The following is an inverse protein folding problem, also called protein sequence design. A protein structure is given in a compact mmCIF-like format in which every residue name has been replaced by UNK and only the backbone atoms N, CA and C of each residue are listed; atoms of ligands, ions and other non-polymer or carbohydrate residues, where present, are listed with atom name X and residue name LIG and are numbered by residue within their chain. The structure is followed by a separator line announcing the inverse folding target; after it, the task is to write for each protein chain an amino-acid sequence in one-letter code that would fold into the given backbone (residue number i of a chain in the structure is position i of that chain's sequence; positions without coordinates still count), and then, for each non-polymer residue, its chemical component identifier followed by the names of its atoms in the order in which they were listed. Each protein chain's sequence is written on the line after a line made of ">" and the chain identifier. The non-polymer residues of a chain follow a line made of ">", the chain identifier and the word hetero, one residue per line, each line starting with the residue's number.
data_IF_464322095484
#
_entry.id   IF_464322095484
#
_cell.length_a   1.000
_cell.length_b   1.000
_cell.length_c   1.000
_cell.angle_alpha   90.00
_cell.angle_beta   90.00
_cell.angle_gamma   90.00
#
_symmetry.space_group_name_H-M   'P 1'
#
loop_
_entity.id
_entity.type
_entity.pdbx_description
1 polymer ?
#
# COMPACT_ATOMS: atom_id res chain seq x y z
N UNK A 1 25.42 9.45 -2.31
CA UNK A 1 24.52 8.34 -1.74
C UNK A 1 23.19 8.54 -2.99
N UNK A 2 22.94 7.17 -3.18
CA UNK A 2 21.89 7.12 -4.48
C UNK A 2 20.28 7.56 -4.33
N UNK A 3 19.34 7.76 -4.55
CA UNK A 3 17.94 7.89 -4.17
C UNK A 3 17.76 7.48 -5.84
N UNK A 4 17.21 5.56 -6.20
CA UNK A 4 16.59 5.19 -7.09
C UNK A 4 15.10 5.43 -7.29
N UNK A 5 14.43 6.22 -7.25
CA UNK A 5 13.14 6.29 -7.27
C UNK A 5 12.45 7.09 -8.75
N UNK A 6 13.07 7.09 -10.05
CA UNK A 6 12.81 6.66 -11.34
C UNK A 6 13.20 5.49 -12.27
N UNK A 7 14.64 5.30 -11.76
CA UNK A 7 14.71 3.37 -12.05
C UNK A 7 14.70 2.89 -11.06
N UNK A 8 13.45 2.46 -10.89
CA UNK A 8 12.79 1.52 -9.75
C UNK A 8 12.60 0.06 -10.85
N UNK A 9 13.87 -0.83 -10.55
CA UNK A 9 14.08 -2.25 -11.08
C UNK A 9 12.79 -2.65 -11.22
N UNK A 10 11.85 -2.82 -10.28
CA UNK A 10 10.66 -3.25 -9.67
C UNK A 10 9.74 -3.26 -11.19
N UNK A 11 8.81 -4.11 -11.75
CA UNK A 11 7.63 -3.71 -11.93
C UNK A 11 6.64 -3.62 -11.41
N UNK A 12 5.62 -2.59 -10.79
CA UNK A 12 4.69 -2.73 -9.95
C UNK A 12 3.53 -2.63 -10.26
N UNK A 13 2.88 -3.79 -9.93
CA UNK A 13 1.47 -4.39 -9.89
C UNK A 13 0.60 -3.25 -10.52
N UNK A 14 -0.53 -3.47 -11.63
CA UNK A 14 -1.43 -2.41 -11.85
C UNK A 14 -2.86 -3.22 -11.43
N UNK A 15 -3.59 -2.32 -11.08
CA UNK A 15 -5.19 -3.07 -10.65
C UNK A 15 -5.73 -3.14 -12.19
N UNK A 16 -5.68 -3.26 -13.15
CA UNK A 16 -6.80 -2.89 -14.72
C UNK A 16 -5.79 -4.06 -15.36
N UNK A 17 -6.51 -4.96 -15.85
CA UNK A 17 -6.26 -5.82 -17.16
C UNK A 17 -5.75 -4.81 -18.48
N UNK A 18 -6.39 -3.75 -18.42
CA UNK A 18 -6.07 -2.80 -20.02
C UNK A 18 -5.77 -2.00 -19.16
N UNK A 19 -4.30 -1.49 -18.48
CA UNK A 19 -3.33 -0.95 -17.93
C UNK A 19 -2.89 -0.36 -19.81
N UNK A 20 -3.13 1.12 -20.02
CA UNK A 20 -1.79 1.45 -20.75
C UNK A 20 -1.25 2.95 -20.46
N UNK A 21 0.27 2.77 -20.02
CA UNK A 21 0.72 3.98 -19.79
C UNK A 21 0.63 5.13 -20.89
N UNK A 22 0.43 6.23 -19.88
CA UNK A 22 0.43 7.50 -21.20
C UNK A 22 1.91 7.35 -21.50
N UNK A 23 2.28 7.13 -22.52
CA UNK A 23 3.72 6.91 -23.48
C UNK A 23 4.04 8.23 -23.78
N UNK A 24 2.84 9.24 -24.00
CA UNK A 24 3.75 10.62 -24.10
C UNK A 24 4.21 11.09 -22.45
N UNK A 25 4.07 10.12 -21.45
CA UNK A 25 4.83 10.92 -20.19
C UNK A 25 6.40 9.89 -20.26
N UNK A 26 7.51 11.80 -20.45
CA UNK A 26 8.69 11.02 -20.31
C UNK A 26 9.36 10.56 -18.77
N UNK A 27 9.53 9.91 -19.00
CA UNK A 27 10.19 9.08 -17.57
C UNK A 27 11.90 9.67 -17.03
N UNK A 28 12.56 10.44 -17.90
CA UNK A 28 13.17 11.83 -17.71
C UNK A 28 12.99 12.82 -17.21
N UNK A 29 11.56 13.46 -17.67
CA UNK A 29 11.57 14.59 -17.06
C UNK A 29 10.87 14.88 -15.68
N UNK A 30 10.17 13.63 -15.62
CA UNK A 30 9.38 12.79 -14.18
C UNK A 30 10.69 12.44 -13.11
N UNK A 31 11.69 12.12 -13.75
CA UNK A 31 12.95 12.23 -12.34
C UNK A 31 13.70 13.19 -12.49
N UNK A 32 13.41 14.62 -13.17
CA UNK A 32 13.98 15.39 -13.05
C UNK A 32 13.07 16.50 -11.87
N UNK A 33 12.10 16.40 -12.29
CA UNK A 33 11.04 16.78 -11.19
C UNK A 33 11.18 16.04 -9.61
N UNK A 34 11.32 14.83 -9.64
CA UNK A 34 11.44 13.89 -8.59
C UNK A 34 12.45 13.92 -8.04
N UNK A 35 13.87 14.34 -8.19
CA UNK A 35 15.17 14.32 -8.00
C UNK A 35 15.51 15.27 -6.53
N UNK A 36 15.06 14.62 -5.55
CA UNK A 36 15.65 15.10 -4.04
C UNK A 36 17.02 15.71 -4.16
N UNK A 37 17.76 15.57 -4.73
CA UNK A 37 18.60 16.45 -4.69
C UNK A 37 18.73 17.52 -4.91
N UNK A 38 17.40 18.57 -5.44
CA UNK A 38 17.47 19.79 -6.27
C UNK A 38 16.08 20.22 -5.07
N UNK A 39 16.07 20.65 -3.65
CA UNK A 39 15.39 21.12 -2.63
C UNK A 39 14.08 20.84 -2.87
N UNK A 40 13.60 19.84 -2.96
CA UNK A 40 11.97 18.72 -3.35
C UNK A 40 11.15 19.60 -2.45
N UNK A 41 10.16 20.05 -3.23
CA UNK A 41 8.89 20.59 -2.80
C UNK A 41 7.43 19.69 -3.89
N UNK A 42 6.79 19.34 -2.48
CA UNK A 42 5.64 18.59 -2.96
C UNK A 42 4.88 19.45 -3.89
N UNK A 43 4.60 20.26 -3.56
CA UNK A 43 3.34 21.39 -4.62
C UNK A 43 4.25 21.53 -6.13
N UNK A 44 5.70 22.11 -5.72
CA UNK A 44 6.25 22.23 -7.20
C UNK A 44 6.00 20.91 -7.89
N UNK A 45 6.22 19.65 -7.52
CA UNK A 45 6.43 18.25 -7.91
C UNK A 45 4.92 18.15 -8.51
N UNK A 46 4.05 18.46 -7.40
CA UNK A 46 2.74 18.30 -7.97
C UNK A 46 2.34 18.98 -8.95
N UNK A 47 2.51 20.12 -8.59
CA UNK A 47 2.03 21.25 -10.08
C UNK A 47 2.52 21.14 -11.21
N UNK A 48 3.82 20.51 -11.10
CA UNK A 48 4.50 20.62 -12.51
C UNK A 48 4.12 18.82 -13.14
N UNK A 49 3.82 17.95 -12.69
CA UNK A 49 2.92 16.70 -12.99
C UNK A 49 1.69 17.32 -13.02
N UNK A 50 1.43 17.50 -12.83
CA UNK A 50 -0.49 17.85 -13.32
C UNK A 50 -0.50 18.73 -14.60
N UNK A 51 0.68 19.32 -14.51
CA UNK A 51 0.38 20.42 -15.79
C UNK A 51 1.18 20.02 -16.66
N UNK A 52 1.72 18.54 -16.91
CA UNK A 52 1.87 18.24 -18.37
C UNK A 52 1.03 18.05 -19.45
N UNK A 53 1.87 18.52 -20.55
CA UNK A 53 0.39 18.54 -21.55
C UNK A 53 -0.72 17.07 -21.48
N UNK A 54 0.29 16.69 -21.93
CA UNK A 54 -0.67 14.96 -21.92
C UNK A 54 -1.66 14.60 -20.57
N UNK A 55 -0.99 14.85 -19.54
CA UNK A 55 -1.84 14.65 -18.23
C UNK A 55 -3.31 15.44 -18.53
N UNK A 56 -2.72 17.02 -18.48
CA UNK A 56 -3.52 17.69 -18.40
C UNK A 56 -5.12 17.46 -19.29
N UNK A 57 -4.53 16.74 -20.49
CA UNK A 57 -5.20 16.63 -21.58
C UNK A 57 -6.37 14.99 -21.16
N UNK A 58 -5.69 13.95 -20.08
CA UNK A 58 -5.80 12.97 -20.10
C UNK A 58 -7.00 13.12 -18.93
N UNK A 59 -6.65 14.33 -17.59
CA UNK A 59 -7.81 14.62 -16.68
C UNK A 59 -8.68 15.24 -17.82
N UNK A 60 -8.68 16.51 -18.14
CA UNK A 60 -9.59 17.32 -18.62
C UNK A 60 -10.40 16.16 -19.71
N UNK A 61 -10.20 15.13 -20.40
CA UNK A 61 -10.86 14.51 -21.38
C UNK A 61 -11.55 13.05 -20.52
N UNK A 62 -11.37 12.81 -18.95
CA UNK A 62 -12.06 12.12 -18.32
C UNK A 62 -13.24 12.15 -18.26
N UNK A 63 -14.47 11.29 -18.10
CA UNK A 63 -16.05 11.58 -18.13
C UNK A 63 -16.10 11.80 -16.54
N UNK A 64 -15.42 12.36 -16.01
CA UNK A 64 -15.44 12.62 -14.15
C UNK A 64 -14.46 13.78 -14.28
N UNK A 65 -14.40 14.86 -15.01
CA UNK A 65 -13.64 16.03 -14.89
C UNK A 65 -13.63 16.57 -13.48
N UNK A 66 -15.09 16.85 -12.89
CA UNK A 66 -14.96 17.47 -11.38
C UNK A 66 -14.19 16.54 -10.33
N UNK A 67 -14.80 15.29 -9.99
CA UNK A 67 -14.13 14.48 -8.79
C UNK A 67 -12.66 13.82 -9.46
N UNK A 68 -12.24 13.68 -10.50
CA UNK A 68 -11.14 12.89 -11.35
C UNK A 68 -9.80 13.96 -10.57
N UNK A 69 -10.12 15.29 -11.26
CA UNK A 69 -8.85 16.24 -10.71
C UNK A 69 -8.49 16.26 -9.31
N UNK A 70 -9.41 16.35 -8.17
CA UNK A 70 -9.15 16.70 -6.87
C UNK A 70 -8.82 15.02 -6.50
N UNK A 71 -9.18 13.89 -6.82
CA UNK A 71 -8.99 12.84 -6.11
C UNK A 71 -7.54 12.67 -6.56
N UNK A 72 -7.14 12.94 -8.16
CA UNK A 72 -6.12 12.10 -8.71
C UNK A 72 -4.90 13.10 -8.09
N UNK A 73 -5.12 14.69 -7.70
CA UNK A 73 -4.24 15.17 -6.89
C UNK A 73 -3.61 14.60 -5.39
N UNK A 74 -5.01 14.49 -4.92
CA UNK A 74 -4.50 14.14 -3.75
C UNK A 74 -3.51 12.49 -3.44
N UNK A 75 -4.41 11.45 -4.82
CA UNK A 75 -3.64 9.96 -4.92
C UNK A 75 -1.76 10.51 -5.33
N UNK A 76 -2.02 11.37 -5.99
CA UNK A 76 -0.20 12.17 -6.71
C UNK A 76 0.05 12.57 -5.58
N UNK A 77 -0.19 13.63 -4.42
CA UNK A 77 0.39 14.33 -3.74
C UNK A 77 0.80 13.08 -2.15
N UNK A 78 -0.11 11.71 -2.31
CA UNK A 78 0.06 10.75 -1.00
C UNK A 78 1.72 10.45 -1.65
N UNK A 79 1.91 9.55 -3.04
CA UNK A 79 2.97 8.77 -3.73
C UNK A 79 4.68 10.51 -3.36
N UNK A 80 4.14 11.57 -4.08
CA UNK A 80 4.92 12.40 -3.54
C UNK A 80 6.14 12.33 -2.10
N UNK A 81 4.88 12.43 -1.46
CA UNK A 81 5.02 12.32 0.11
C UNK A 81 6.56 11.61 0.52
N UNK A 82 6.45 10.34 0.01
CA UNK A 82 7.27 9.64 -0.03
C UNK A 82 8.68 10.06 -0.64
N UNK A 83 8.95 10.79 -1.76
CA UNK A 83 10.12 11.14 -1.54
C UNK A 83 10.92 12.41 -0.77
N UNK A 84 9.76 13.15 0.02
CA UNK A 84 10.09 13.57 1.07
C UNK A 84 11.31 12.82 1.82
N UNK A 85 12.23 13.84 2.15
CA UNK A 85 13.18 13.24 3.34
C UNK A 85 12.58 13.12 4.86
N UNK A 86 11.94 13.75 4.51
CA UNK A 86 11.04 13.26 5.94
C UNK A 86 10.26 12.26 6.14
N UNK A 87 9.93 11.53 4.91
CA UNK A 87 9.03 9.81 5.04
C UNK A 87 9.91 8.94 5.90
N UNK A 88 9.26 8.51 6.41
CA UNK A 88 9.41 7.49 8.12
C UNK A 88 9.42 6.25 7.25
N UNK A 89 9.56 5.98 6.01
CA UNK A 89 9.77 5.08 5.35
C UNK A 89 10.20 5.21 3.69
N UNK A 90 10.82 4.30 3.11
CA UNK A 90 10.90 4.25 1.70
C UNK A 90 10.27 2.73 0.69
N UNK A 91 10.48 3.22 -0.41
CA UNK A 91 9.70 1.49 -1.15
C UNK A 91 11.05 1.49 -1.50
N UNK A 92 11.66 0.45 -1.80
CA UNK A 92 13.00 -0.25 -1.83
C UNK A 92 12.54 -2.11 -2.94
N UNK A 93 13.28 -2.73 -3.34
CA UNK A 93 13.16 -3.88 -3.79
C UNK A 93 13.51 -4.73 -2.66
N UNK A 94 12.59 -5.72 -2.56
CA UNK A 94 12.92 -7.10 -1.54
C UNK A 94 13.69 -8.08 -2.15
N UNK A 95 14.32 -8.73 -2.05
CA UNK A 95 14.58 -10.73 -2.36
C UNK A 95 13.49 -11.56 -2.96
N UNK A 96 13.71 -11.67 -3.92
CA UNK A 96 12.44 -12.25 -4.30
C UNK A 96 12.31 -13.69 -3.75
N UNK A 97 11.26 -13.85 -2.68
CA UNK A 97 11.00 -15.33 -2.55
C UNK A 97 9.84 -16.14 -3.86
N UNK A 98 9.16 -15.83 -3.92
CA UNK A 98 8.56 -16.18 -5.58
C UNK A 98 9.05 -16.77 -6.52
N UNK A 99 10.59 -15.90 -6.89
CA UNK A 99 11.34 -16.52 -8.14
C UNK A 99 10.94 -15.55 -9.57
N UNK A 100 10.01 -14.82 -9.26
CA UNK A 100 9.13 -13.95 -10.23
C UNK A 100 9.82 -12.64 -10.45
N UNK A 101 11.08 -12.68 -9.97
CA UNK A 101 12.09 -11.41 -9.94
C UNK A 101 12.01 -10.41 -8.88
N UNK A 102 12.30 -8.84 -8.52
CA UNK A 102 12.34 -8.19 -7.46
C UNK A 102 11.27 -7.63 -7.49
N UNK A 103 10.64 -7.73 -6.47
CA UNK A 103 9.35 -6.58 -5.66
C UNK A 103 9.42 -5.90 -5.09
N UNK A 104 8.59 -4.96 -5.09
CA UNK A 104 8.41 -3.88 -4.46
C UNK A 104 7.81 -4.33 -3.19
N UNK A 105 8.57 -3.29 -2.17
CA UNK A 105 8.77 -3.62 -0.24
C UNK A 105 8.97 -2.00 0.19
N UNK A 106 8.42 -2.06 1.35
CA UNK A 106 8.20 -0.72 2.19
C UNK A 106 9.28 -0.71 3.46
N UNK A 107 9.99 -0.24 3.56
CA UNK A 107 10.94 -0.32 5.01
C UNK A 107 11.06 0.93 5.71
N UNK A 108 11.09 0.85 6.98
CA UNK A 108 11.42 1.50 7.61
C UNK A 108 12.32 2.49 7.50
N UNK A 109 12.71 3.48 7.53
CA UNK A 109 13.93 5.12 7.77
C UNK A 109 14.24 5.61 8.93
N UNK A 110 13.23 4.96 10.29
CA UNK A 110 13.58 5.01 11.30
C UNK A 110 12.86 3.87 12.17
N UNK A 111 12.97 4.04 13.57
CA UNK A 111 12.42 3.36 14.41
C UNK A 111 11.14 3.67 14.61
N UNK A 112 10.03 2.58 15.07
CA UNK A 112 8.71 2.97 15.87
C UNK A 112 8.21 1.82 16.57
N UNK A 113 7.53 2.49 17.68
CA UNK A 113 7.18 1.88 18.52
C UNK A 113 5.49 1.07 18.46
N UNK A 114 5.84 -0.03 19.18
CA UNK A 114 4.15 -1.01 19.05
C UNK A 114 3.23 0.49 19.26
N UNK A 115 1.91 -0.19 19.04
CA UNK A 115 0.85 0.94 18.69
C UNK A 115 1.27 2.39 17.85
N UNK A 116 2.13 2.84 17.20
CA UNK A 116 2.51 4.11 16.79
C UNK A 116 2.20 3.62 15.17
N UNK A 117 1.19 4.52 14.61
CA UNK A 117 0.76 4.69 13.32
C UNK A 117 2.20 5.20 12.35
N UNK A 118 2.10 4.69 11.57
CA UNK A 118 3.80 4.83 10.45
C UNK A 118 3.00 5.99 9.34
N UNK A 119 3.76 7.14 9.78
CA UNK A 119 2.28 8.50 9.13
C UNK A 119 3.17 8.26 7.49
N UNK A 120 2.51 8.98 6.91
CA UNK A 120 1.73 8.90 5.59
C UNK A 120 2.28 7.54 4.95
N UNK A 121 1.74 6.07 5.34
CA UNK A 121 1.95 4.94 5.35
C UNK A 121 0.67 4.79 5.35
N UNK A 122 -0.50 5.19 4.55
CA UNK A 122 -1.75 5.04 4.62
C UNK A 122 -2.46 4.28 2.77
N UNK A 123 -3.47 4.77 3.12
CA UNK A 123 -4.34 4.39 1.51
C UNK A 123 -5.50 4.67 1.67
N UNK A 124 -6.61 4.42 0.26
CA UNK A 124 -7.82 4.63 0.08
C UNK A 124 -7.83 3.06 0.09
N UNK A 125 -9.41 2.71 0.37
CA UNK A 125 -9.87 1.52 -0.07
C UNK A 125 -11.34 1.64 0.07
N UNK A 126 -11.50 1.07 -1.46
CA UNK A 126 -12.49 0.84 -1.79
C UNK A 126 -13.48 -0.85 -2.13
N UNK A 127 -14.66 -0.15 -1.56
CA UNK A 127 -15.47 -1.25 -1.76
C UNK A 127 -15.65 -2.28 -2.95
N UNK A 128 -15.11 -3.46 -3.27
CA UNK A 128 -15.70 -4.22 -4.65
C UNK A 128 -17.09 -4.60 -4.28
N UNK A 129 -17.78 -4.14 -5.67
CA UNK A 129 -19.08 -4.76 -6.15
C UNK A 129 -18.68 -6.12 -6.27
N UNK A 130 -20.21 -6.90 -6.19
CA UNK A 130 -20.24 -8.51 -6.84
C UNK A 130 -19.24 -8.40 -8.31
N UNK A 131 -19.84 -7.20 -9.36
CA UNK A 131 -19.26 -7.30 -10.47
C UNK A 131 -18.13 -7.31 -10.64
N UNK A 132 -17.04 -6.00 -9.74
CA UNK A 132 -15.45 -6.04 -10.07
C UNK A 132 -14.91 -7.55 -9.10
N UNK A 133 -15.44 -8.15 -8.10
CA UNK A 133 -14.99 -9.68 -7.81
C UNK A 133 -15.12 -10.67 -9.07
N UNK A 134 -16.02 -10.96 -9.48
CA UNK A 134 -15.81 -11.27 -10.93
C UNK A 134 -15.00 -11.37 -12.45
N UNK A 135 -14.78 -10.15 -12.05
CA UNK A 135 -13.75 -9.38 -13.11
C UNK A 135 -12.82 -9.66 -12.52
N UNK A 136 -11.96 -9.63 -11.36
CA UNK A 136 -10.59 -9.37 -10.72
C UNK A 136 -10.15 -11.22 -10.80
N UNK A 137 -11.26 -12.26 -10.16
CA UNK A 137 -11.19 -13.46 -10.32
C UNK A 137 -11.14 -14.47 -11.76
N UNK A 138 -11.61 -13.49 -12.78
CA UNK A 138 -11.15 -14.00 -14.23
C UNK A 138 -10.12 -13.34 -14.93
N UNK A 139 -9.53 -11.81 -14.12
CA UNK A 139 -8.11 -11.76 -14.74
C UNK A 139 -6.89 -12.37 -13.69
N UNK A 140 -7.03 -13.19 -12.66
CA UNK A 140 -6.18 -13.67 -11.99
C UNK A 140 -5.63 -12.24 -11.28
N UNK A 141 -5.53 -11.40 -11.06
CA UNK A 141 -5.16 -9.86 -10.64
C UNK A 141 -5.71 -9.49 -9.14
N UNK A 142 -5.45 -10.35 -8.32
CA UNK A 142 -5.76 -10.14 -6.72
C UNK A 142 -5.13 -9.10 -5.92
N UNK A 143 -4.54 -8.43 -6.92
CA UNK A 143 -3.18 -7.76 -6.17
C UNK A 143 -3.64 -6.71 -5.30
N UNK A 144 -3.42 -6.30 -3.77
CA UNK A 144 -3.98 -5.46 -2.98
C UNK A 144 -5.17 -5.10 -2.96
N UNK A 145 -6.04 -6.58 -2.43
CA UNK A 145 -7.22 -7.06 -2.34
C UNK A 145 -7.68 -6.99 -0.68
N UNK A 146 -7.59 -6.09 -0.27
CA UNK A 146 -7.79 -6.66 1.87
C UNK A 146 -9.14 -7.25 2.11
N UNK A 147 -9.47 -8.18 2.74
CA UNK A 147 -10.56 -8.88 3.08
C UNK A 147 -11.22 -8.90 5.00
N UNK A 148 -12.28 -8.14 5.50
CA UNK A 148 -11.90 -8.01 6.60
C UNK A 148 -12.16 -9.45 7.20
N UNK A 149 -12.02 -9.16 8.69
CA UNK A 149 -11.74 -10.31 9.41
C UNK A 149 -12.68 -10.85 9.66
N UNK A 150 -14.34 -10.45 9.39
CA UNK A 150 -15.56 -11.30 9.56
C UNK A 150 -15.57 -11.96 8.13
N UNK A 151 -15.02 -12.04 7.07
CA UNK A 151 -14.88 -11.99 5.71
C UNK A 151 -15.96 -11.46 4.94
N UNK A 152 -16.83 -10.32 5.61
CA UNK A 152 -18.52 -9.95 5.05
C UNK A 152 -17.97 -9.01 3.98
N UNK A 153 -16.98 -8.63 3.77
CA UNK A 153 -16.41 -7.12 3.33
C UNK A 153 -14.70 -7.62 2.27
N UNK A 154 -14.95 -7.17 0.99
CA UNK A 154 -13.34 -7.17 0.17
C UNK A 154 -13.58 -5.77 -0.21
N UNK A 155 -12.14 -5.37 -0.17
CA UNK A 155 -12.23 -4.03 -0.47
C UNK A 155 -10.67 -3.53 -1.18
N UNK A 156 -10.52 -3.07 -2.19
CA UNK A 156 -9.09 -2.91 -2.83
C UNK A 156 -8.60 -1.63 -1.94
N UNK A 157 -7.24 -2.09 -1.72
CA UNK A 157 -7.05 -0.97 -1.23
C UNK A 157 -5.73 0.09 -2.25
N UNK A 158 -5.47 1.25 -2.17
CA UNK A 158 -5.16 1.70 -3.42
C UNK A 158 -4.02 2.88 -2.23
N UNK A 159 -2.82 3.90 -3.11
CA UNK A 159 -2.07 4.57 -2.02
C UNK A 159 -0.65 3.84 -1.61
N UNK A 160 -0.11 4.62 -1.02
CA UNK A 160 1.50 4.38 -0.72
C UNK A 160 1.48 2.84 -0.12
N UNK A 161 0.22 2.31 0.92
CA UNK A 161 0.23 1.55 1.52
C UNK A 161 0.01 -0.12 0.94
N UNK A 162 -0.31 -0.20 -0.77
CA UNK A 162 -0.37 -0.88 -1.49
C UNK A 162 0.86 -1.73 -1.77
N UNK A 163 1.85 -1.60 -1.06
CA UNK A 163 3.25 -1.91 -1.23
C UNK A 163 3.47 -2.56 0.00
N UNK A 164 2.99 -2.25 0.97
CA UNK A 164 3.29 -3.33 1.84
C UNK A 164 2.85 -4.71 1.86
N UNK A 165 4.25 -5.61 2.00
CA UNK A 165 4.01 -7.30 2.10
C UNK A 165 3.50 -7.90 2.61
N UNK A 166 2.92 -8.87 2.35
CA UNK A 166 2.46 -9.50 3.36
C UNK A 166 3.22 -10.72 4.02
N UNK A 167 3.51 -10.85 5.29
CA UNK A 167 4.10 -11.72 6.37
C UNK A 167 3.38 -12.47 7.25
N UNK A 168 3.20 -13.91 7.28
CA UNK A 168 2.28 -14.75 8.37
C UNK A 168 2.91 -14.47 10.19
N UNK A 169 4.06 -13.46 9.96
CA UNK A 169 4.11 -12.87 11.61
C UNK A 169 4.87 -11.18 11.65
N UNK A 170 3.72 -11.04 10.75
CA UNK A 170 4.03 -9.50 10.68
C UNK A 170 3.87 -8.63 11.95
N UNK A 171 4.55 -7.93 11.31
CA UNK A 171 4.52 -6.36 12.02
C UNK A 171 3.79 -5.02 12.47
N UNK A 172 2.91 -5.22 11.68
CA UNK A 172 2.24 -4.29 11.46
C UNK A 172 0.59 -4.59 10.72
N UNK A 173 -0.70 -3.97 11.21
CA UNK A 173 -1.77 -4.59 11.09
C UNK A 173 -2.44 -3.05 10.30
N UNK A 174 -3.22 -3.08 8.86
CA UNK A 174 -3.83 -1.77 8.14
C UNK A 174 -5.30 -1.53 8.98
N UNK A 175 -5.53 -1.14 9.50
CA UNK A 175 -6.87 -0.14 10.61
C UNK A 175 -7.07 0.68 9.67
N UNK A 176 -8.48 1.11 9.80
CA UNK A 176 -9.31 1.58 8.54
C UNK A 176 -10.16 2.48 9.77
N UNK A 177 -10.16 3.63 9.85
CA UNK A 177 -11.06 4.61 10.96
C UNK A 177 -12.03 5.20 10.96
N UNK A 178 -12.04 4.95 9.09
CA UNK A 178 -13.29 5.31 8.57
C UNK A 178 -13.73 4.49 7.83
N UNK A 179 -14.71 5.46 6.41
CA UNK A 179 -15.40 4.29 5.70
C UNK A 179 -14.67 4.36 4.22
N UNK A 180 -13.47 4.97 4.18
CA UNK A 180 -12.35 4.52 3.16
C UNK A 180 -10.92 4.97 3.44
N UNK A 181 -10.84 5.77 4.86
CA UNK A 181 -9.08 6.06 4.55
C UNK A 181 -8.54 4.39 5.50
N UNK A 182 -7.50 4.04 4.89
CA UNK A 182 -6.65 3.26 5.32
C UNK A 182 -5.21 3.67 6.32
N UNK A 183 -4.88 3.09 7.23
CA UNK A 183 -3.71 3.27 7.96
C UNK A 183 -3.11 2.15 8.48
N UNK A 184 -1.37 2.65 8.76
CA UNK A 184 -0.40 1.31 8.94
C UNK A 184 -0.31 1.81 10.78
N UNK A 185 -0.58 0.62 11.68
CA UNK A 185 -0.45 0.77 12.99
C UNK A 185 1.05 -0.25 13.03
N UNK A 186 1.56 0.00 13.71
CA UNK A 186 2.54 -1.24 14.56
C UNK A 186 2.05 -1.92 15.53
N UNK A 187 2.19 -3.26 14.88
CA UNK A 187 1.82 -4.23 16.39
C UNK A 187 2.79 -4.70 17.01
N UNK A 188 4.22 -4.37 16.45
CA UNK A 188 5.35 -4.42 17.66
C UNK A 188 6.58 -3.22 17.51
N UNK A 189 7.47 -3.12 17.93
CA UNK A 189 8.52 -2.34 17.67
C UNK A 189 9.59 -2.99 16.65
N UNK A 190 9.45 -1.96 15.80
CA UNK A 190 10.30 -1.75 14.77
C UNK A 190 11.31 -1.05 14.06
N UNK A 191 12.12 -1.61 13.71
CA UNK A 191 13.58 -0.90 13.72
C UNK A 191 14.19 -0.23 12.41
N UNK A 192 15.12 0.98 11.89
CA UNK A 192 14.98 1.11 10.93
C UNK A 192 15.80 -0.01 9.72
N UNK A 193 15.31 0.54 8.76
CA UNK A 193 15.67 -0.55 8.02
C UNK A 193 15.18 -2.16 8.06
N UNK A 194 13.96 -1.87 9.06
CA UNK A 194 13.39 -3.37 8.87
C UNK A 194 11.66 -3.32 7.66
N UNK A 195 11.66 -4.50 7.06
CA UNK A 195 10.53 -4.26 6.15
C UNK A 195 9.18 -4.38 7.24
N UNK A 196 8.67 -3.45 6.45
CA UNK A 196 7.18 -3.21 6.90
C UNK A 196 5.99 -4.28 6.32
N UNK A 197 5.32 -5.18 7.25
CA UNK A 197 4.70 -6.19 6.14
C UNK A 197 3.36 -6.38 7.23
N UNK A 198 2.15 -6.45 6.92
CA UNK A 198 1.22 -6.94 7.00
C UNK A 198 0.26 -7.75 7.25
N UNK A 199 -0.74 -8.88 7.54
CA UNK A 199 -1.42 -10.09 7.85
C UNK A 199 -2.85 -9.75 6.30
N UNK A 200 -2.40 -10.22 5.26
CA UNK A 200 -2.90 -10.23 4.20
C UNK A 200 -4.77 -11.01 4.43
N UNK A 201 -4.66 -12.21 5.48
CA UNK A 201 -5.44 -12.99 5.42
C UNK A 201 -5.55 -14.74 5.22
N UNK A 202 -6.07 -15.44 6.01
CA UNK A 202 -5.80 -17.14 6.31
C UNK A 202 -5.88 -17.83 5.24
N UNK A 203 -6.27 -17.35 3.92
CA UNK A 203 -6.41 -17.86 2.58
C UNK A 203 -6.05 -17.42 1.69
N UNK A 204 -5.44 -15.83 1.48
CA UNK A 204 -4.99 -15.18 0.23
C UNK A 204 -3.83 -15.87 -0.64
N UNK A 205 -2.87 -16.94 0.28
CA UNK A 205 -1.69 -17.24 -0.74
C UNK A 205 -2.67 -19.04 -1.20
N UNK A 206 -3.58 -19.31 -1.41
CA UNK A 206 -4.51 -20.66 -1.30
C UNK A 206 -4.77 -20.96 0.68
N UNK A 207 -5.71 -22.06 0.31
CA UNK A 207 -6.20 -22.61 1.74
C UNK A 207 -5.02 -22.39 2.28
N UNK A 208 -5.23 -21.88 3.86
CA UNK A 208 -4.46 -21.99 5.06
C UNK A 208 -3.11 -21.10 4.60
N UNK A 209 -2.90 -20.31 3.41
CA UNK A 209 -1.72 -19.62 3.19
C UNK A 209 -1.12 -21.02 2.72
N UNK A 210 -1.24 -21.85 2.02
CA UNK A 210 0.32 -23.33 1.90
C UNK A 210 0.93 -22.80 0.94
N UNK A 211 0.23 -21.96 -0.07
CA UNK A 211 1.82 -20.88 -0.92
C UNK A 211 2.07 -19.87 -0.53
N UNK A 212 2.25 -19.38 0.55
CA UNK A 212 2.59 -18.02 0.74
C UNK A 212 4.08 -18.42 0.92
N UNK A 213 5.13 -17.46 0.65
CA UNK A 213 6.35 -17.50 0.28
C UNK A 213 7.36 -16.16 1.60
N UNK A 214 6.35 -15.74 2.23
CA UNK A 214 7.30 -15.01 3.68
C UNK A 214 7.87 -15.36 4.49
N UNK A 215 9.18 -14.98 5.27
CA UNK A 215 9.86 -15.30 5.84
C UNK A 215 9.82 -16.34 6.85
N UNK A 216 8.43 -16.19 7.50
CA UNK A 216 8.20 -17.45 8.65
C UNK A 216 7.74 -19.05 7.69
N UNK A 217 7.32 -18.87 6.49
CA UNK A 217 6.52 -20.03 5.79
C UNK A 217 7.62 -20.80 4.72
N UNK A 218 8.58 -20.15 4.98
CA UNK A 218 9.92 -20.29 3.87
C UNK A 218 11.48 -20.69 4.40
N UNK A 219 12.28 -21.86 3.90
CA UNK A 219 13.01 -22.31 4.53
C UNK A 219 13.83 -22.41 3.20
N UNK A 220 15.06 -21.65 2.97
CA UNK A 220 15.55 -21.95 1.52
C UNK A 220 15.10 -21.89 0.40
N UNK A 221 14.13 -21.02 0.71
CA UNK A 221 13.38 -20.29 -0.57
C UNK A 221 11.86 -21.24 -0.83
N UNK A 222 11.85 -22.43 -0.34
CA UNK A 222 10.74 -23.47 -0.42
C UNK A 222 9.78 -23.21 0.92
N UNK A 223 8.40 -23.92 0.46
CA UNK A 223 7.44 -23.90 2.19
C UNK A 223 7.58 -25.07 2.55
N UNK A 224 8.32 -24.57 3.91
CA UNK A 224 9.13 -25.10 4.95
C UNK A 224 8.14 -25.93 5.96
N UNK A 225 6.70 -25.18 6.37
CA UNK A 225 6.05 -24.82 7.26
C UNK A 225 4.97 -24.48 7.52
N UNK A 226 3.60 -24.60 7.60
CA UNK A 226 2.61 -24.19 7.62
C UNK A 226 2.33 -22.68 8.60
N UNK A 227 1.68 -21.61 7.62
CA UNK A 227 1.32 -20.75 8.73
C UNK A 227 0.95 -20.84 10.25
N UNK A 228 1.56 -19.96 10.71
CA UNK A 228 0.82 -20.09 12.23
C UNK A 228 -0.91 -19.88 12.24
N UNK A 229 -1.53 -20.30 13.04
CA UNK A 229 -2.72 -20.47 13.40
C UNK A 229 -3.07 -19.21 13.88
N UNK A 230 -4.30 -18.95 13.16
CA UNK A 230 -5.03 -17.77 13.58
C UNK A 230 -4.80 -17.22 14.52
N UNK A 231 -5.19 -18.22 15.94
CA UNK A 231 -5.21 -17.29 17.61
C UNK A 231 -3.63 -17.24 18.16
N UNK A 232 -2.28 -17.21 16.99
CA UNK A 232 -1.32 -16.58 17.75
C UNK A 232 -0.73 -15.35 16.93
N UNK A 233 -2.00 -14.76 16.47
CA UNK A 233 -2.04 -12.95 16.32
C UNK A 233 -2.42 -12.10 17.22
N UNK A 234 -1.25 -11.14 17.20
CA UNK A 234 -1.80 -10.18 18.32
C UNK A 234 -2.96 -9.37 17.77
N UNK A 235 -3.87 -9.78 18.26
CA UNK A 235 -5.27 -8.52 18.16
C UNK A 235 -5.14 -7.58 18.94
N UNK A 236 -4.56 -6.54 17.97
CA UNK A 236 -5.01 -4.81 18.69
C UNK A 236 -6.49 -4.65 18.19
N UNK A 237 -7.22 -5.24 17.51
CA UNK A 237 -8.25 -4.64 17.41
C UNK A 237 -9.45 -4.48 18.21
N UNK A 238 -8.81 -4.80 19.85
CA UNK A 238 -10.23 -4.51 20.27
C UNK A 238 -10.27 -3.38 21.45
N UNK A 239 -9.01 -2.65 20.95
CA UNK A 239 -8.89 -1.03 21.55
C UNK A 239 -9.48 0.10 21.09
N UNK A 240 -9.31 0.34 19.47
CA UNK A 240 -9.52 1.19 18.65
C UNK A 240 -11.49 1.15 18.45
N UNK A 241 -11.91 0.19 18.69
CA UNK A 241 -13.66 -0.05 18.25
C UNK A 241 -13.86 0.43 19.61
N UNK A 242 -13.01 -0.14 21.01
CA UNK A 242 -13.96 0.16 22.26
C UNK A 242 -13.90 1.55 22.51
N UNK A 243 -13.45 2.32 21.95
CA UNK A 243 -12.16 3.39 22.17
C UNK A 243 -13.46 4.76 21.22
N UNK A 244 -13.64 4.39 19.98
CA UNK A 244 -14.81 4.84 19.52
C UNK A 244 -16.39 4.67 19.57
N UNK A 245 -16.51 3.48 20.45
CA UNK A 245 -18.05 3.17 20.90
C UNK A 245 -17.96 4.25 22.22
N UNK A 246 -16.99 4.11 23.39
CA UNK A 246 -17.23 5.00 23.99
C UNK A 246 -17.26 6.50 24.05
N UNK A 247 -16.62 6.98 23.13
CA UNK A 247 -16.55 8.44 22.69
C UNK A 247 -17.81 8.82 21.76
N UNK A 248 -18.78 7.76 20.96
CA UNK A 248 -20.08 7.43 20.66
C UNK A 248 -20.95 8.18 21.91
N UNK A 249 -20.67 6.63 22.79
CA UNK A 249 -21.69 7.13 23.77
C UNK A 249 -21.60 8.27 24.54
N UNK A 250 -20.06 9.08 24.94
CA UNK A 250 -20.27 10.34 25.64
C UNK A 250 -20.79 11.42 24.66
N UNK A 251 -21.20 11.37 23.66
CA UNK A 251 -21.66 12.61 23.05
C UNK A 251 -23.55 12.32 22.86
N UNK A 252 -23.88 11.62 23.37
CA UNK A 252 -25.51 11.18 23.48
C UNK A 252 -25.91 11.48 25.33
N UNK A 253 -24.82 11.81 25.97
CA UNK A 253 -25.40 12.26 26.95
C UNK A 253 -24.91 13.70 27.19
#
# INVERSE_FOLDING_TARGET
>A
MKLPQVNFPATTRKSSANYLPLHAINKSDVSKILDARKRFSIDRAQHRILHMPCLEEFVSSSKTAGLSSTWFGTQLRSYLQIYSPKCPFRIATSENLSGRGPEAAVFANRAFKIGEIIPLLGGVCVPLTRKDRLRLEESGKDFSILQSSCGRFLAMLLGPARFVNHDCMQNCEIVWPGESEAIVVALKDIHADDEITVYYGSDYFGANNQECLCRPCTTDGTVSSGCPDETDMPVIMIKLEARNKKNAERKEK
#
